data_IF_034462722095
#
_entry.id   IF_034462722095
#
_cell.length_a   1.000
_cell.length_b   1.000
_cell.length_c   1.000
_cell.angle_alpha   90.00
_cell.angle_beta   90.00
_cell.angle_gamma   90.00
#
_symmetry.space_group_name_H-M   'P 1'
#
loop_
_entity.id
_entity.type
_entity.pdbx_description
1 polymer ?
#
# COMPACT_ATOMS: atom_id res chain seq x y z
N UNK A 1 37.53 32.04 29.79
CA UNK A 1 35.76 31.32 30.13
C UNK A 1 35.20 31.72 28.54
N UNK A 2 35.07 31.02 28.34
CA UNK A 2 33.86 30.48 26.80
C UNK A 2 32.92 29.62 27.29
N UNK A 3 31.43 30.39 27.20
CA UNK A 3 30.20 29.76 27.55
C UNK A 3 30.03 28.69 26.34
N UNK A 4 29.92 27.32 26.33
CA UNK A 4 29.42 27.01 24.99
C UNK A 4 28.14 27.02 25.13
N UNK A 5 27.80 27.28 24.50
CA UNK A 5 25.95 27.57 23.80
C UNK A 5 25.65 25.87 23.66
N UNK A 6 24.57 25.25 24.63
CA UNK A 6 23.79 24.12 24.76
C UNK A 6 23.01 24.17 23.30
N UNK A 7 23.31 23.62 22.60
CA UNK A 7 22.18 22.64 21.34
C UNK A 7 21.27 22.54 22.06
N UNK A 8 19.76 22.94 21.99
CA UNK A 8 19.01 22.03 22.16
C UNK A 8 18.38 21.31 21.48
N UNK A 9 17.50 20.13 22.08
CA UNK A 9 16.93 19.21 21.48
C UNK A 9 16.66 19.45 19.90
N UNK A 10 16.78 18.91 18.90
CA UNK A 10 16.65 18.90 17.75
C UNK A 10 14.54 18.33 18.01
N UNK A 11 13.81 19.36 17.73
CA UNK A 11 12.77 18.52 18.09
C UNK A 11 12.18 17.94 16.62
N UNK A 12 12.30 16.50 17.05
CA UNK A 12 11.41 15.73 16.58
C UNK A 12 10.13 16.00 15.79
N UNK A 13 9.65 16.68 14.52
CA UNK A 13 8.73 17.11 14.31
C UNK A 13 7.41 16.15 14.25
N UNK A 14 6.91 15.71 15.19
CA UNK A 14 5.46 14.65 15.10
C UNK A 14 4.52 15.43 14.31
N UNK A 15 4.26 14.66 13.58
CA UNK A 15 3.62 15.61 12.35
C UNK A 15 2.03 16.35 13.31
N UNK A 16 1.41 17.60 12.84
CA UNK A 16 0.17 17.55 13.56
C UNK A 16 -1.10 17.19 12.65
N UNK A 17 -2.19 16.40 13.33
CA UNK A 17 -3.13 16.35 12.37
C UNK A 17 -3.78 17.50 11.96
N UNK A 18 -3.55 18.75 12.52
CA UNK A 18 -4.14 20.06 11.86
C UNK A 18 -3.26 20.67 10.78
N UNK A 19 -2.34 19.40 10.43
CA UNK A 19 -0.70 20.64 9.80
C UNK A 19 -1.09 21.01 8.23
N UNK A 20 -0.49 22.16 7.82
CA UNK A 20 -0.17 22.39 6.74
C UNK A 20 -0.50 21.40 5.37
N UNK A 21 0.04 20.86 5.36
CA UNK A 21 0.30 19.37 4.58
C UNK A 21 -1.48 19.28 4.63
N UNK A 22 -1.90 18.47 5.34
CA UNK A 22 -3.64 18.53 5.63
C UNK A 22 -4.64 19.58 5.35
N UNK A 23 -4.51 21.00 5.56
CA UNK A 23 -5.31 21.96 5.34
C UNK A 23 -4.75 22.10 3.72
N UNK A 24 -3.47 21.97 2.88
CA UNK A 24 -3.45 22.64 1.79
C UNK A 24 -4.61 20.84 0.73
N UNK A 25 -4.38 20.10 1.07
CA UNK A 25 -4.84 19.06 0.57
C UNK A 25 -7.20 18.78 0.68
N UNK A 26 -7.63 19.42 2.23
CA UNK A 26 -8.95 19.77 2.35
C UNK A 26 -9.02 20.80 1.28
N UNK A 27 -8.07 21.85 1.02
CA UNK A 27 -8.74 23.04 -0.08
C UNK A 27 -8.77 22.50 -1.35
N UNK A 28 -7.64 21.13 -1.91
CA UNK A 28 -7.87 20.83 -3.01
C UNK A 28 -8.93 20.01 -3.27
N UNK A 29 -9.34 18.93 -2.49
CA UNK A 29 -10.25 18.25 -2.39
C UNK A 29 -11.63 18.63 -2.83
N UNK A 30 -11.93 20.00 -2.12
CA UNK A 30 -13.18 20.96 -2.20
C UNK A 30 -13.76 20.02 -1.87
N UNK A 31 -14.13 19.35 -0.33
CA UNK A 31 -14.89 18.88 0.27
C UNK A 31 -15.85 19.92 1.27
N UNK A 32 -17.43 19.88 0.79
CA UNK A 32 -17.75 20.41 1.97
C UNK A 32 -18.53 19.87 2.80
N UNK A 33 -18.42 20.38 3.93
CA UNK A 33 -19.11 20.30 5.32
C UNK A 33 -17.74 20.94 6.35
N UNK A 34 -18.04 20.42 7.89
CA UNK A 34 -16.81 20.72 8.28
C UNK A 34 -16.34 19.71 8.60
N UNK A 35 -14.83 19.61 8.66
CA UNK A 35 -13.64 18.57 9.38
C UNK A 35 -13.31 18.84 10.04
N UNK A 36 -13.28 17.96 10.87
CA UNK A 36 -12.43 17.89 12.37
C UNK A 36 -11.05 17.18 12.17
N UNK A 37 -9.84 18.08 11.71
CA UNK A 37 -8.61 17.67 11.32
C UNK A 37 -8.13 16.66 12.66
N UNK A 38 -8.78 16.46 13.70
CA UNK A 38 -8.34 15.51 14.62
C UNK A 38 -9.07 14.80 15.15
N UNK A 39 -10.37 14.23 13.82
CA UNK A 39 -10.83 13.05 14.06
C UNK A 39 -9.88 12.08 12.55
N UNK A 40 -9.63 11.06 12.95
CA UNK A 40 -9.16 10.26 11.97
C UNK A 40 -10.53 9.52 10.69
N UNK A 41 -11.70 9.58 10.90
CA UNK A 41 -12.46 8.98 9.54
C UNK A 41 -12.58 10.07 9.29
N UNK A 42 -12.83 11.49 10.06
CA UNK A 42 -12.34 12.81 8.89
C UNK A 42 -11.35 12.69 8.11
N UNK A 43 -9.98 12.86 8.52
CA UNK A 43 -8.92 12.74 7.71
C UNK A 43 -8.91 11.49 7.09
N UNK A 44 -9.63 10.45 6.91
CA UNK A 44 -9.38 9.68 6.21
C UNK A 44 -10.68 9.47 4.56
N UNK A 45 -11.64 10.40 5.23
CA UNK A 45 -12.57 10.78 3.73
C UNK A 45 -11.47 11.90 3.26
N UNK A 46 -11.09 12.65 3.83
CA UNK A 46 -9.93 13.78 2.92
C UNK A 46 -8.80 12.74 2.52
N UNK A 47 -8.73 11.85 2.79
CA UNK A 47 -7.40 11.08 1.71
C UNK A 47 -8.02 10.22 1.11
N UNK A 48 -9.39 9.74 0.96
CA UNK A 48 -10.30 8.97 -0.02
C UNK A 48 -10.39 10.08 -1.06
N UNK A 49 -10.94 11.16 -1.00
CA UNK A 49 -11.50 12.15 -1.70
C UNK A 49 -10.00 12.44 -3.14
N UNK A 50 -8.80 12.51 -1.90
CA UNK A 50 -7.63 12.50 -2.81
C UNK A 50 -6.91 11.40 -3.57
N UNK A 51 -7.19 10.27 -2.99
CA UNK A 51 -7.12 8.91 -4.11
C UNK A 51 -7.61 8.37 -5.14
N UNK A 52 -8.70 9.48 -5.21
CA UNK A 52 -9.45 9.45 -6.58
C UNK A 52 -8.97 10.31 -7.32
N UNK A 53 -7.74 11.34 -7.68
CA UNK A 53 -7.71 12.01 -8.01
C UNK A 53 -6.00 12.03 -8.37
N UNK A 54 -5.50 12.12 -9.60
CA UNK A 54 -4.43 12.17 -9.62
C UNK A 54 -3.23 13.77 -9.90
N UNK A 55 -4.00 14.26 -9.90
CA UNK A 55 -3.18 15.90 -9.66
C UNK A 55 -2.91 16.21 -8.57
N UNK A 56 -3.60 15.46 -7.36
CA UNK A 56 -3.72 15.77 -6.09
C UNK A 56 -2.25 14.86 -5.60
N UNK A 57 -1.50 13.79 -5.94
CA UNK A 57 -0.95 12.72 -5.42
C UNK A 57 0.65 13.56 -4.88
N UNK A 58 1.41 14.54 -5.14
CA UNK A 58 1.97 15.53 -4.30
C UNK A 58 1.71 15.83 -3.10
N UNK A 59 0.49 16.75 -3.34
CA UNK A 59 0.15 16.84 -1.65
C UNK A 59 -0.63 15.86 -1.22
N UNK A 60 -0.99 15.21 -1.21
CA UNK A 60 -1.16 13.53 -0.96
C UNK A 60 -0.21 12.72 -0.31
N UNK A 61 0.69 12.64 -0.84
CA UNK A 61 2.03 12.52 -0.59
C UNK A 61 2.69 13.36 0.61
N UNK A 62 3.00 14.69 0.65
CA UNK A 62 2.97 15.19 2.10
C UNK A 62 1.96 15.21 3.03
N UNK A 63 0.79 15.28 2.91
CA UNK A 63 -0.08 15.05 3.92
C UNK A 63 0.10 13.56 4.73
N UNK A 64 0.48 12.72 4.04
CA UNK A 64 1.15 10.94 4.35
C UNK A 64 2.27 11.30 5.12
N UNK A 65 3.03 11.71 5.10
CA UNK A 65 4.25 11.58 5.86
C UNK A 65 3.72 13.06 6.75
N UNK A 66 2.81 14.00 6.93
CA UNK A 66 3.09 14.62 8.43
C UNK A 66 1.79 13.75 9.04
N UNK A 67 1.15 12.69 8.59
CA UNK A 67 -0.51 12.15 9.40
C UNK A 67 0.43 11.86 10.93
N UNK A 68 -0.40 11.39 11.77
CA UNK A 68 -0.10 11.47 13.04
C UNK A 68 -0.35 10.14 13.43
N UNK A 69 -1.31 9.49 12.96
CA UNK A 69 -1.52 8.17 12.88
C UNK A 69 -1.24 7.08 11.72
N UNK A 70 0.38 6.01 12.38
CA UNK A 70 0.80 5.67 11.16
C UNK A 70 -0.80 4.23 10.14
N UNK A 71 -1.75 3.74 11.33
CA UNK A 71 -2.21 3.13 10.45
C UNK A 71 -2.77 3.86 9.35
N UNK A 72 -3.68 4.96 9.34
CA UNK A 72 -3.46 5.70 8.13
C UNK A 72 -2.56 5.72 6.92
N UNK A 73 -1.44 6.36 7.61
CA UNK A 73 -0.68 6.70 6.62
C UNK A 73 -0.49 5.21 5.52
N UNK A 74 -0.28 4.19 6.55
CA UNK A 74 -0.17 3.03 5.45
C UNK A 74 -1.44 2.40 4.62
N UNK A 75 -2.29 2.98 4.76
CA UNK A 75 -3.93 2.55 4.51
C UNK A 75 -3.83 3.75 3.01
N UNK A 76 -3.24 4.57 2.93
CA UNK A 76 -2.60 5.77 2.01
C UNK A 76 -2.21 5.19 1.10
N UNK A 77 -1.07 5.16 0.96
CA UNK A 77 0.45 4.28 0.98
C UNK A 77 0.08 2.95 -0.18
N UNK A 78 -0.45 1.90 0.80
CA UNK A 78 -1.37 0.85 -0.36
C UNK A 78 -2.28 1.25 -1.07
N UNK A 79 -3.24 2.22 -0.83
CA UNK A 79 -3.92 2.93 -2.27
C UNK A 79 -3.66 2.78 -3.06
N UNK A 80 -2.06 4.26 -3.05
CA UNK A 80 -1.23 4.79 -3.99
C UNK A 80 -0.45 3.45 -4.76
N UNK A 81 0.50 2.95 -4.15
CA UNK A 81 1.04 1.77 -4.28
C UNK A 81 -0.06 0.99 -5.61
N UNK A 82 -0.93 0.74 -5.18
CA UNK A 82 -1.92 -0.27 -6.29
C UNK A 82 -1.95 0.71 -7.38
N UNK A 83 -1.97 1.87 -7.87
CA UNK A 83 -2.66 2.39 -8.48
C UNK A 83 -1.50 3.16 -9.47
N UNK A 84 -0.37 3.43 -8.76
CA UNK A 84 0.68 4.23 -9.46
C UNK A 84 1.91 3.34 -10.03
N UNK A 85 2.76 3.58 -11.50
CA UNK A 85 3.75 2.55 -11.69
C UNK A 85 4.18 2.13 -10.23
N UNK A 86 5.48 0.83 -10.86
CA UNK A 86 6.17 0.44 -9.58
C UNK A 86 7.75 1.67 -9.93
N UNK A 87 8.05 2.28 -10.22
CA UNK A 87 8.58 3.19 -10.42
C UNK A 87 8.41 4.09 -9.44
N UNK A 88 7.63 4.72 -9.11
CA UNK A 88 6.85 6.04 -8.88
C UNK A 88 6.42 5.43 -6.99
N UNK A 89 6.77 4.07 -6.28
CA UNK A 89 6.31 3.15 -4.91
C UNK A 89 7.18 4.19 -3.62
N UNK A 90 8.24 4.21 -4.01
CA UNK A 90 9.28 4.46 -3.02
C UNK A 90 9.05 5.81 -2.10
N UNK A 91 9.02 7.16 -3.07
CA UNK A 91 8.02 7.91 -1.80
C UNK A 91 7.00 7.79 -1.00
N UNK A 92 6.16 6.32 -1.42
CA UNK A 92 4.88 6.23 -0.16
C UNK A 92 5.37 5.45 0.27
N UNK A 93 6.62 4.63 -0.16
CA UNK A 93 7.15 3.54 1.12
C UNK A 93 7.37 4.33 1.93
N UNK A 94 8.40 5.94 1.71
CA UNK A 94 8.93 6.14 2.43
C UNK A 94 7.75 7.45 3.50
N UNK A 95 6.81 7.13 3.02
CA UNK A 95 5.89 7.98 3.47
C UNK A 95 5.74 7.95 4.93
N UNK A 96 5.49 6.43 5.26
CA UNK A 96 5.25 5.40 6.42
C UNK A 96 6.47 5.27 7.39
N UNK A 97 6.16 6.21 8.44
CA UNK A 97 7.45 5.64 10.01
C UNK A 97 7.27 4.44 9.76
N UNK A 98 8.71 3.89 10.54
CA UNK A 98 8.74 3.05 11.06
C UNK A 98 8.43 2.52 12.52
N UNK A 99 7.88 0.91 12.52
CA UNK A 99 7.92 -0.07 11.96
C UNK A 99 7.04 -0.47 10.94
N UNK A 100 6.21 0.13 10.42
CA UNK A 100 5.11 -0.16 9.24
C UNK A 100 5.46 -0.22 8.02
N UNK A 101 6.98 0.79 7.78
CA UNK A 101 7.39 1.30 6.69
C UNK A 101 7.50 -0.37 6.01
N UNK A 102 7.97 -1.15 7.05
CA UNK A 102 8.73 -2.88 6.09
C UNK A 102 7.37 -3.71 5.55
N UNK A 103 5.71 -3.50 6.23
CA UNK A 103 4.93 -3.80 5.77
C UNK A 103 4.40 -3.12 3.99
N UNK A 104 4.80 -1.77 3.96
CA UNK A 104 4.19 -0.78 3.00
C UNK A 104 5.51 -1.96 1.28
N UNK A 105 6.55 -1.82 2.20
CA UNK A 105 7.98 -2.23 1.21
C UNK A 105 7.50 -3.55 0.88
N UNK A 106 7.13 -4.29 1.28
CA UNK A 106 6.75 -5.99 1.18
C UNK A 106 5.71 -5.46 -0.05
N UNK A 107 4.57 -4.68 0.17
CA UNK A 107 3.14 -4.56 -0.29
C UNK A 107 4.03 -3.97 -1.90
N UNK A 108 4.59 -2.99 -1.58
CA UNK A 108 5.08 -2.64 -2.98
C UNK A 108 5.59 -3.82 -3.94
N UNK A 109 6.55 -4.72 -3.33
CA UNK A 109 7.38 -6.05 -3.59
C UNK A 109 5.99 -6.49 -4.53
N UNK A 110 5.41 -7.03 -3.82
CA UNK A 110 4.08 -7.90 -4.44
C UNK A 110 3.55 -7.08 -5.57
N UNK A 111 3.29 -5.83 -5.20
CA UNK A 111 2.55 -5.08 -6.65
C UNK A 111 3.26 -5.49 -7.76
N UNK A 112 4.48 -5.07 -7.82
CA UNK A 112 5.98 -5.36 -8.86
C UNK A 112 5.69 -6.55 -9.68
N UNK A 113 5.53 -7.52 -8.72
CA UNK A 113 5.79 -8.92 -9.45
C UNK A 113 3.69 -9.06 -9.76
N UNK A 114 2.74 -8.84 -9.28
CA UNK A 114 1.66 -8.51 -9.80
C UNK A 114 1.91 -7.75 -11.70
N UNK A 115 2.20 -6.95 -11.20
CA UNK A 115 2.55 -5.83 -12.53
C UNK A 115 3.57 -6.72 -13.66
N UNK A 116 4.35 -7.20 -13.23
CA UNK A 116 5.50 -8.20 -13.95
C UNK A 116 5.05 -9.79 -14.41
N UNK A 117 3.49 -9.42 -14.80
CA UNK A 117 2.67 -10.81 -14.95
C UNK A 117 3.34 -11.65 -16.44
N UNK A 118 4.21 -11.33 -17.22
CA UNK A 118 5.08 -11.50 -17.99
C UNK A 118 5.96 -12.40 -17.51
N UNK A 119 6.64 -12.55 -16.60
CA UNK A 119 7.59 -13.53 -16.22
C UNK A 119 6.92 -14.64 -14.83
N UNK A 120 6.27 -14.39 -14.67
CA UNK A 120 5.67 -15.21 -13.45
C UNK A 120 4.70 -15.74 -14.09
N UNK A 121 4.03 -16.03 -14.98
CA UNK A 121 3.18 -16.58 -15.97
C UNK A 121 3.89 -17.82 -16.84
N UNK A 122 5.48 -17.75 -16.98
CA UNK A 122 6.06 -18.83 -17.86
C UNK A 122 6.96 -19.49 -16.46
N UNK A 123 7.67 -19.12 -15.65
CA UNK A 123 8.36 -20.34 -14.93
C UNK A 123 8.21 -19.66 -13.33
N UNK A 124 6.89 -19.41 -13.19
CA UNK A 124 7.22 -19.26 -11.55
C UNK A 124 7.04 -20.63 -10.68
N UNK A 125 8.11 -20.93 -10.21
CA UNK A 125 8.83 -21.87 -8.94
C UNK A 125 8.29 -22.03 -7.77
N UNK A 126 8.40 -23.68 -7.02
CA UNK A 126 7.23 -23.39 -5.63
C UNK A 126 8.14 -22.92 -4.61
N UNK A 127 9.60 -22.49 -4.94
CA UNK A 127 9.91 -21.18 -3.61
C UNK A 127 10.22 -19.94 -3.76
N UNK A 128 9.33 -19.95 -4.83
CA UNK A 128 8.73 -18.22 -5.57
C UNK A 128 7.95 -18.04 -4.64
N UNK A 129 6.45 -19.18 -5.27
CA UNK A 129 5.18 -19.33 -4.65
C UNK A 129 5.60 -19.25 -2.71
N UNK A 130 6.08 -19.49 -2.32
CA UNK A 130 6.27 -19.90 -0.79
C UNK A 130 6.42 -18.96 -0.30
N UNK A 131 7.42 -17.72 -0.82
CA UNK A 131 8.20 -16.67 -0.33
C UNK A 131 7.11 -15.57 -0.66
N UNK A 132 5.94 -15.55 -1.75
CA UNK A 132 4.96 -14.35 -1.38
C UNK A 132 4.27 -14.26 -0.51
N UNK A 133 3.91 -13.17 -0.12
CA UNK A 133 3.00 -12.91 0.83
C UNK A 133 1.86 -13.55 0.90
N UNK A 134 0.86 -13.61 1.81
CA UNK A 134 -0.40 -13.64 1.94
C UNK A 134 -1.54 -13.06 1.11
N UNK A 135 -1.30 -11.64 1.03
CA UNK A 135 -1.62 -11.11 0.33
C UNK A 135 -1.83 -10.89 -1.41
N UNK A 136 -0.25 -11.06 -1.65
CA UNK A 136 -0.23 -12.01 -3.30
C UNK A 136 -0.88 -12.97 -3.02
N UNK A 137 -0.71 -13.99 -2.98
CA UNK A 137 -0.98 -14.93 -2.98
C UNK A 137 -2.77 -15.12 -2.89
N UNK A 138 -3.16 -15.02 -2.10
CA UNK A 138 -4.90 -14.29 -2.28
C UNK A 138 -5.11 -13.79 -3.40
N UNK A 139 -4.16 -12.48 -3.86
CA UNK A 139 -4.65 -11.94 -5.61
C UNK A 139 -4.17 -12.92 -6.50
N UNK A 140 -3.41 -13.16 -6.03
CA UNK A 140 -3.37 -14.48 -7.81
C UNK A 140 -4.10 -15.62 -7.58
N UNK A 141 -4.63 -15.72 -6.38
CA UNK A 141 -5.32 -17.14 -6.38
C UNK A 141 -6.71 -16.51 -6.59
N UNK A 142 -7.51 -15.39 -6.62
CA UNK A 142 -8.12 -14.77 -6.96
C UNK A 142 -8.91 -14.10 -8.18
N UNK A 143 -7.34 -14.00 -9.30
CA UNK A 143 -7.42 -13.39 -10.24
C UNK A 143 -6.25 -13.55 -11.29
N UNK A 144 -5.61 -14.84 -11.16
CA UNK A 144 -4.80 -15.30 -12.35
C UNK A 144 -5.01 -16.03 -13.30
N UNK A 145 -4.97 -15.81 -14.20
CA UNK A 145 -5.33 -16.85 -15.43
C UNK A 145 -4.16 -17.96 -16.01
N UNK A 146 -2.86 -17.83 -15.20
CA UNK A 146 -2.02 -18.57 -15.63
C UNK A 146 -2.68 -20.01 -14.61
N UNK A 147 -2.88 -21.16 -14.90
CA UNK A 147 -2.91 -22.57 -14.44
C UNK A 147 -1.80 -22.79 -14.31
N UNK A 148 -0.87 -22.75 -14.57
CA UNK A 148 0.72 -23.01 -13.59
C UNK A 148 0.53 -22.41 -12.06
N UNK A 149 0.73 -21.13 -12.26
CA UNK A 149 0.42 -20.47 -11.26
C UNK A 149 -0.48 -21.15 -9.97
N UNK A 150 -1.81 -21.84 -10.62
CA UNK A 150 -2.96 -21.75 -9.61
C UNK A 150 -2.78 -23.07 -9.09
N UNK A 151 -1.94 -24.17 -10.02
CA UNK A 151 -1.25 -25.12 -9.71
C UNK A 151 -0.54 -25.48 -8.56
N UNK A 152 0.45 -24.29 -8.47
CA UNK A 152 1.44 -24.10 -7.53
C UNK A 152 0.62 -23.24 -6.17
N UNK A 153 -0.14 -22.34 -6.33
CA UNK A 153 -1.42 -22.53 -5.21
C UNK A 153 -1.96 -23.27 -4.76
N UNK A 154 -3.04 -24.02 -5.28
CA UNK A 154 -3.42 -25.20 -4.87
C UNK A 154 -2.58 -26.41 -3.68
N UNK A 155 -1.67 -26.39 -4.46
CA UNK A 155 -0.53 -27.45 -3.25
C UNK A 155 0.28 -26.70 -2.78
N UNK A 156 0.94 -25.20 -2.70
CA UNK A 156 1.85 -25.03 -1.74
C UNK A 156 1.20 -23.46 -1.23
N UNK A 157 0.31 -22.97 -1.28
CA UNK A 157 -0.44 -21.79 -0.80
C UNK A 157 -0.84 -21.92 0.87
N UNK A 158 -0.25 -20.95 1.73
CA UNK A 158 0.12 -20.67 2.83
C UNK A 158 -1.00 -20.65 3.45
N UNK A 159 -2.31 -20.54 2.84
CA UNK A 159 -3.41 -20.86 4.01
C UNK A 159 -5.08 -21.41 3.09
N UNK A 160 -5.25 -22.37 3.76
CA UNK A 160 -6.37 -23.73 3.22
C UNK A 160 -7.08 -22.80 2.48
N UNK A 161 -7.56 -21.03 2.47
CA UNK A 161 -8.48 -20.48 1.82
C UNK A 161 -7.63 -20.58 0.50
N UNK A 162 -6.32 -19.90 0.62
CA UNK A 162 -5.55 -19.79 -0.67
C UNK A 162 -5.45 -20.97 -1.64
N UNK A 163 -5.42 -21.82 -1.40
CA UNK A 163 -5.63 -23.72 -1.49
C UNK A 163 -6.69 -23.60 -2.54
N UNK A 164 -7.68 -23.41 -1.72
CA UNK A 164 -9.05 -23.71 -2.03
C UNK A 164 -9.94 -23.07 -3.44
N UNK A 165 -9.44 -21.87 -3.36
CA UNK A 165 -9.62 -20.67 -3.92
C UNK A 165 -8.72 -21.16 -5.55
N UNK A 166 -7.42 -21.46 -5.22
CA UNK A 166 -7.16 -21.85 -6.72
C UNK A 166 -7.65 -22.98 -7.10
N UNK A 167 -7.90 -23.99 -6.43
CA UNK A 167 -8.43 -25.51 -6.88
C UNK A 167 -9.80 -25.62 -7.82
N UNK A 168 -10.49 -23.95 -6.80
CA UNK A 168 -12.00 -24.06 -7.59
C UNK A 168 -11.74 -23.59 -9.30
N UNK A 169 -11.04 -22.35 -9.16
CA UNK A 169 -10.72 -21.72 -10.45
C UNK A 169 -9.95 -22.79 -11.86
N UNK A 170 -9.09 -23.41 -11.14
CA UNK A 170 -8.77 -24.46 -12.16
C UNK A 170 -9.79 -25.78 -12.88
N UNK A 171 -10.74 -25.97 -11.79
CA UNK A 171 -11.82 -26.32 -12.38
C UNK A 171 -12.75 -25.90 -13.37
N UNK A 172 -12.75 -24.70 -12.75
CA UNK A 172 -13.71 -24.03 -13.85
C UNK A 172 -13.21 -23.72 -15.08
N UNK A 173 -11.71 -23.58 -15.55
CA UNK A 173 -10.85 -23.13 -16.63
C UNK A 173 -11.03 -24.78 -16.84
N UNK A 174 -11.12 -25.82 -16.30
CA UNK A 174 -11.18 -27.13 -17.62
C UNK A 174 -11.84 -27.44 -17.59
N UNK A 175 -13.40 -26.80 -17.58
CA UNK A 175 -14.73 -26.74 -17.54
C UNK A 175 -15.06 -25.84 -18.93
N UNK A 176 -14.41 -24.66 -19.04
CA UNK A 176 -14.77 -23.67 -19.63
C UNK A 176 -14.00 -23.75 -21.44
N UNK A 177 -12.79 -24.72 -21.56
CA UNK A 177 -12.17 -24.94 -22.41
C UNK A 177 -12.62 -26.57 -23.58
#
# INVERSE_FOLDING_TARGET
MLRVRHSGPVEEHQGTADGPALAELLRLVRRDGEIDPRDEHDRWAVYQAALARADVAGPLLAATVAEPEPALAVGVAFAMLERLPAVEAEPWVRAVPEPEREKVRARAGDLAVLRGRTPVDAGAAEPEVAAWSDWLQRRLAAESHSAAVLVLLEAHGRTRRVRGLARERLVRSRRAG
#
